data_IF_189846759053
#
_entry.id   IF_189846759053
#
_cell.length_a   1.000
_cell.length_b   1.000
_cell.length_c   1.000
_cell.angle_alpha   90.00
_cell.angle_beta   90.00
_cell.angle_gamma   90.00
#
_symmetry.space_group_name_H-M   'P 1'
#
loop_
_entity.id
_entity.type
_entity.pdbx_description
1 polymer ?
#
# COMPACT_ATOMS: atom_id res chain seq x y z
N UNK A 1 -18.70 42.94 -15.30
CA UNK A 1 -19.12 41.97 -16.32
C UNK A 1 -17.84 40.68 -16.78
N UNK A 2 -16.68 41.56 -17.09
CA UNK A 2 -15.37 41.16 -17.18
C UNK A 2 -14.90 40.37 -15.82
N UNK A 3 -15.33 40.81 -14.62
CA UNK A 3 -14.78 40.44 -13.36
C UNK A 3 -15.27 38.88 -12.71
N UNK A 4 -16.31 39.30 -13.19
CA UNK A 4 -17.24 37.92 -12.72
C UNK A 4 -17.12 36.62 -13.46
N UNK A 5 -16.71 36.91 -14.93
CA UNK A 5 -16.41 35.87 -15.51
C UNK A 5 -15.27 35.18 -15.27
N UNK A 6 -14.58 36.03 -14.90
CA UNK A 6 -13.04 35.36 -14.61
C UNK A 6 -12.81 34.68 -13.75
N UNK A 7 -13.55 35.28 -12.22
CA UNK A 7 -14.15 34.34 -10.85
C UNK A 7 -14.57 33.03 -11.29
N UNK A 8 -16.11 33.04 -12.23
CA UNK A 8 -16.42 31.98 -12.19
C UNK A 8 -15.41 30.98 -13.08
N UNK A 9 -14.74 31.19 -13.96
CA UNK A 9 -13.49 30.53 -14.75
C UNK A 9 -12.15 29.66 -13.67
N UNK A 10 -11.67 30.93 -12.83
CA UNK A 10 -11.17 30.36 -11.84
C UNK A 10 -11.67 29.17 -10.92
N UNK A 11 -12.61 29.04 -10.16
CA UNK A 11 -13.69 28.24 -9.02
C UNK A 11 -14.10 27.04 -10.06
N UNK A 12 -14.37 26.94 -12.05
CA UNK A 12 -14.56 26.15 -12.14
C UNK A 12 -12.95 24.78 -12.49
N UNK A 13 -11.93 25.90 -12.96
CA UNK A 13 -10.64 25.42 -12.80
C UNK A 13 -10.42 24.55 -11.65
N UNK A 14 -10.50 24.98 -10.74
CA UNK A 14 -10.34 24.20 -8.90
C UNK A 14 -10.92 23.32 -8.77
N UNK A 15 -12.01 23.41 -9.57
CA UNK A 15 -13.08 22.22 -9.28
C UNK A 15 -12.60 20.70 -10.38
N UNK A 16 -12.57 21.62 -11.40
CA UNK A 16 -11.87 20.09 -12.93
C UNK A 16 -10.67 19.91 -12.06
N UNK A 17 -9.74 20.56 -11.22
CA UNK A 17 -8.32 19.97 -10.62
C UNK A 17 -8.54 18.86 -9.51
N UNK A 18 -9.84 19.44 -8.87
CA UNK A 18 -9.91 18.26 -7.99
C UNK A 18 -10.94 17.16 -8.16
N UNK A 19 -11.92 17.35 -9.44
CA UNK A 19 -12.33 16.12 -9.78
C UNK A 19 -11.16 15.16 -10.54
N UNK A 20 -10.00 16.24 -11.42
CA UNK A 20 -9.28 14.93 -12.23
C UNK A 20 -8.25 14.22 -11.19
N UNK A 21 -7.72 14.90 -9.62
CA UNK A 21 -6.97 14.25 -9.03
C UNK A 21 -7.79 12.86 -8.00
N UNK A 22 -9.33 13.18 -8.16
CA UNK A 22 -9.97 12.20 -7.18
C UNK A 22 -10.13 10.91 -8.32
N UNK A 23 -10.05 11.27 -10.11
CA UNK A 23 -10.39 10.12 -10.73
C UNK A 23 -9.29 9.46 -11.39
N UNK A 24 -7.74 9.78 -11.09
CA UNK A 24 -6.85 9.10 -10.85
C UNK A 24 -6.38 8.12 -9.74
N UNK A 25 -7.24 8.00 -8.61
CA UNK A 25 -7.10 7.15 -7.59
C UNK A 25 -7.97 5.64 -7.91
N UNK A 26 -8.37 5.78 -9.43
CA UNK A 26 -8.69 3.89 -10.05
C UNK A 26 -7.57 3.30 -9.80
N UNK A 27 -6.69 2.51 -8.66
CA UNK A 27 -5.87 1.71 -8.65
C UNK A 27 -6.45 0.57 -9.46
N UNK A 28 -5.50 0.79 -11.08
CA UNK A 28 -5.96 -0.46 -11.97
C UNK A 28 -4.83 -1.95 -11.30
N UNK A 29 -5.69 -2.33 -10.39
CA UNK A 29 -4.96 -3.71 -9.80
C UNK A 29 -5.23 -4.89 -10.77
N UNK A 30 -3.76 -5.08 -11.00
CA UNK A 30 -4.50 -5.84 -12.75
C UNK A 30 -3.64 -7.65 -11.59
N UNK A 31 -4.68 -7.90 -11.56
CA UNK A 31 -4.58 -9.07 -11.06
C UNK A 31 -6.25 -10.05 -10.66
N UNK A 32 -6.13 -11.24 -10.21
CA UNK A 32 -7.20 -12.20 -9.86
C UNK A 32 -7.12 -11.77 -8.35
N UNK A 33 -6.42 -11.32 -7.56
CA UNK A 33 -6.01 -10.72 -5.97
C UNK A 33 -6.36 -9.27 -6.04
N UNK A 34 -7.83 -9.11 -4.74
CA UNK A 34 -7.60 -7.65 -4.51
C UNK A 34 -6.99 -7.85 -2.86
N UNK A 35 -6.85 -6.67 -2.57
CA UNK A 35 -6.59 -6.16 -0.97
C UNK A 35 -7.54 -5.14 -0.46
N UNK A 36 -8.28 -5.53 0.24
CA UNK A 36 -9.48 -5.37 0.86
C UNK A 36 -9.21 -4.10 1.67
N UNK A 37 -9.08 -3.06 1.58
CA UNK A 37 -8.59 -1.87 1.91
C UNK A 37 -9.13 -1.40 3.29
N UNK A 38 -10.40 -1.23 3.45
CA UNK A 38 -11.40 -1.17 4.41
C UNK A 38 -10.74 -1.88 5.69
N UNK A 39 -10.35 -3.15 5.32
CA UNK A 39 -10.18 -3.95 6.51
C UNK A 39 -8.34 -4.55 6.57
N UNK A 40 -7.60 -3.38 5.90
CA UNK A 40 -6.61 -3.96 5.84
C UNK A 40 -5.74 -2.32 6.26
N UNK A 41 -4.94 -2.11 7.20
CA UNK A 41 -4.06 -1.27 8.16
C UNK A 41 -2.51 -1.70 8.68
N UNK A 42 -1.86 -0.32 9.04
CA UNK A 42 -1.01 -0.64 9.63
C UNK A 42 -0.97 -0.79 11.15
N UNK A 43 -0.17 -1.81 11.40
CA UNK A 43 -0.72 -2.43 12.95
C UNK A 43 0.58 -1.59 13.50
N UNK A 44 2.28 -1.86 13.69
CA UNK A 44 2.68 -1.27 14.23
C UNK A 44 4.26 -1.02 13.49
N UNK A 45 4.90 0.00 13.68
CA UNK A 45 6.64 -0.17 13.06
C UNK A 45 7.50 -0.12 14.50
N UNK A 46 8.74 -0.69 14.04
CA UNK A 46 9.67 -0.85 15.16
C UNK A 46 11.07 -0.23 14.19
N UNK A 47 11.70 0.39 15.04
CA UNK A 47 13.15 0.09 14.41
C UNK A 47 13.98 0.09 15.92
N UNK A 48 14.79 -1.04 15.69
CA UNK A 48 15.68 -1.83 16.73
C UNK A 48 17.02 -2.23 15.54
N UNK A 49 18.32 -2.30 16.21
CA UNK A 49 19.55 -2.90 15.50
C UNK A 49 19.95 -2.48 14.31
N UNK A 50 19.10 -0.87 13.84
CA UNK A 50 19.88 -0.80 12.51
C UNK A 50 18.88 -1.23 11.19
N UNK A 51 17.77 -1.62 11.81
CA UNK A 51 16.31 -2.11 10.91
C UNK A 51 15.15 -1.59 11.49
N UNK A 52 14.58 -1.14 10.33
CA UNK A 52 13.02 -0.93 10.45
C UNK A 52 12.40 -2.01 9.96
N UNK A 53 11.06 -2.56 11.14
CA UNK A 53 10.05 -3.00 10.49
C UNK A 53 8.59 -3.08 10.00
N UNK A 54 8.05 -2.36 9.26
CA UNK A 54 6.90 -1.94 9.52
C UNK A 54 5.44 -3.17 9.21
N UNK A 55 5.02 -3.47 9.92
CA UNK A 55 3.83 -4.49 9.86
C UNK A 55 2.79 -4.00 9.68
N UNK A 56 1.95 -5.11 8.78
CA UNK A 56 0.80 -4.69 8.31
C UNK A 56 -0.22 -5.95 8.72
N UNK A 57 -1.63 -4.82 9.27
CA UNK A 57 -2.56 -6.67 8.82
C UNK A 57 -3.76 -5.92 7.52
N UNK A 58 -3.03 -7.35 6.67
CA UNK A 58 -3.66 -7.40 5.10
C UNK A 58 -4.55 -8.65 5.16
N UNK A 59 -5.75 -7.79 4.36
CA UNK A 59 -6.72 -8.94 3.83
C UNK A 59 -6.39 -8.65 2.37
N UNK A 60 -6.73 -9.75 2.08
CA UNK A 60 -6.74 -10.88 0.65
C UNK A 60 -7.74 -11.21 0.27
N UNK A 61 -8.58 -10.80 -0.92
CA UNK A 61 -9.42 -11.35 -1.84
C UNK A 61 -9.60 -11.90 -3.02
N UNK A 62 -9.40 -13.53 -3.11
CA UNK A 62 -9.34 -14.18 -4.25
C UNK A 62 -10.69 -13.83 -5.18
N UNK A 63 -10.68 -13.29 -6.48
CA UNK A 63 -12.11 -12.94 -7.32
C UNK A 63 -12.19 -14.45 -8.52
N UNK A 64 -10.95 -14.69 -8.69
CA UNK A 64 -10.51 -15.81 -9.90
C UNK A 64 -11.83 -17.37 -8.75
N UNK A 65 -11.84 -18.37 -9.69
CA UNK A 65 -12.06 -19.48 -9.70
C UNK A 65 -11.33 -20.59 -9.08
N UNK A 66 -9.86 -20.23 -9.84
CA UNK A 66 -8.48 -21.07 -8.90
C UNK A 66 -7.62 -20.33 -7.98
N UNK A 67 -6.67 -21.24 -7.21
CA UNK A 67 -6.19 -21.13 -6.31
C UNK A 67 -5.12 -20.07 -7.34
N UNK A 68 -4.76 -18.88 -6.34
CA UNK A 68 -3.66 -18.17 -6.63
C UNK A 68 -2.53 -17.73 -5.49
N UNK A 69 -1.46 -18.22 -6.33
CA UNK A 69 -0.35 -17.81 -5.46
C UNK A 69 0.65 -16.54 -5.85
N UNK A 70 1.09 -15.49 -5.11
CA UNK A 70 1.40 -14.45 -5.14
C UNK A 70 2.14 -13.82 -4.05
N UNK A 71 3.14 -12.97 -4.08
CA UNK A 71 3.60 -12.14 -3.30
C UNK A 71 3.09 -10.78 -3.21
N UNK A 72 3.57 -9.80 -1.81
CA UNK A 72 3.21 -8.57 -1.89
C UNK A 72 4.49 -7.67 -1.68
N UNK A 73 4.34 -6.46 -2.14
CA UNK A 73 5.47 -5.62 -2.87
C UNK A 73 4.92 -4.00 -1.63
N UNK A 74 5.66 -3.70 -1.18
CA UNK A 74 5.48 -2.46 -0.48
C UNK A 74 5.89 -1.00 -1.13
N UNK A 75 5.90 0.20 -1.58
CA UNK A 75 6.27 1.11 -1.92
C UNK A 75 6.71 1.91 -1.21
N UNK A 76 7.38 2.37 -0.29
CA UNK A 76 7.98 3.61 0.67
C UNK A 76 8.16 4.67 0.60
N UNK A 77 7.70 5.70 -0.54
CA UNK A 77 8.15 6.61 -0.97
C UNK A 77 8.06 7.76 0.14
N UNK A 78 7.57 7.86 1.31
CA UNK A 78 7.73 8.81 2.43
C UNK A 78 8.67 8.19 3.48
N UNK A 79 8.53 7.45 3.39
CA UNK A 79 9.02 6.16 4.75
C UNK A 79 10.95 6.44 4.22
N UNK A 80 10.78 6.15 2.82
CA UNK A 80 12.23 5.90 2.13
C UNK A 80 12.80 7.88 1.99
N UNK A 81 11.85 8.72 1.61
CA UNK A 81 12.41 10.10 1.51
C UNK A 81 13.02 10.22 2.75
N UNK A 82 12.18 10.37 3.63
CA UNK A 82 12.22 10.56 5.67
C UNK A 82 13.74 9.84 5.90
N UNK A 83 14.03 9.00 5.48
CA UNK A 83 15.45 8.04 6.10
C UNK A 83 14.81 6.91 7.11
N UNK A 84 13.57 6.87 7.14
CA UNK A 84 12.84 5.86 7.95
C UNK A 84 13.20 4.68 7.24
N UNK A 85 13.55 4.30 6.33
CA UNK A 85 13.73 2.94 5.55
C UNK A 85 15.19 3.22 4.03
N UNK A 86 16.01 2.52 4.08
CA UNK A 86 16.80 2.76 2.90
C UNK A 86 16.32 2.27 1.37
N UNK A 87 15.53 1.30 2.01
CA UNK A 87 14.88 0.45 0.55
C UNK A 87 13.39 1.34 0.25
N UNK A 88 13.50 1.72 -1.04
CA UNK A 88 12.04 2.36 -1.67
C UNK A 88 11.19 1.10 -1.64
N UNK A 89 11.59 0.09 -2.26
CA UNK A 89 10.52 -1.00 -2.35
C UNK A 89 11.06 -2.43 -1.44
N UNK A 90 10.12 -2.94 -0.61
CA UNK A 90 9.99 -4.24 0.15
C UNK A 90 9.40 -5.10 -0.28
N UNK A 91 9.66 -6.64 -0.24
CA UNK A 91 8.83 -7.71 0.18
C UNK A 91 8.54 -7.74 0.97
N UNK A 92 7.19 -7.97 1.26
CA UNK A 92 6.30 -8.50 2.53
C UNK A 92 6.46 -9.98 2.78
N UNK A 93 7.07 -10.06 4.24
CA UNK A 93 7.05 -12.11 4.66
C UNK A 93 5.78 -12.21 5.79
N UNK A 94 5.22 -13.06 5.47
CA UNK A 94 3.94 -13.37 6.31
C UNK A 94 4.80 -13.88 7.96
N UNK A 95 4.59 -13.53 8.73
CA UNK A 95 5.57 -13.33 10.02
C UNK A 95 4.80 -14.79 10.86
N UNK A 96 4.08 -15.09 10.74
CA UNK A 96 3.00 -16.68 11.17
C UNK A 96 4.05 -17.76 10.29
N UNK A 97 4.62 -17.42 9.26
CA UNK A 97 5.11 -18.94 8.49
C UNK A 97 6.44 -18.59 8.09
N UNK A 98 6.93 -17.60 8.08
CA UNK A 98 7.93 -16.90 7.63
C UNK A 98 8.18 -17.00 6.13
N UNK A 99 7.13 -17.11 5.14
CA UNK A 99 7.41 -16.80 3.60
C UNK A 99 7.04 -15.94 3.43
N UNK A 100 7.30 -15.50 2.04
CA UNK A 100 7.02 -14.55 1.42
C UNK A 100 6.11 -14.40 0.17
N UNK A 101 5.68 -15.44 0.01
CA UNK A 101 4.43 -16.65 -0.99
C UNK A 101 3.25 -16.78 -0.34
N UNK A 102 2.25 -16.01 -0.90
CA UNK A 102 1.10 -16.10 0.06
C UNK A 102 0.15 -17.41 -1.09
N UNK A 103 -0.50 -18.41 -0.69
CA UNK A 103 -1.54 -19.05 -1.46
C UNK A 103 -3.05 -18.94 -1.02
N UNK A 104 -3.78 -18.19 -1.71
CA UNK A 104 -5.36 -18.48 -1.63
C UNK A 104 -6.07 -19.09 -2.33
N UNK A 105 -7.39 -19.85 -1.60
CA UNK A 105 -8.28 -20.77 -2.43
C UNK A 105 -8.95 -20.08 -3.71
N UNK A 106 -9.18 -20.27 -4.59
CA UNK A 106 -10.88 -19.85 -5.33
C UNK A 106 -12.20 -18.85 -4.34
N UNK A 107 -12.11 -17.78 -4.97
CA UNK A 107 -12.90 -17.11 -4.22
C UNK A 107 -12.74 -16.72 -2.77
N UNK A 108 -11.29 -17.17 -2.16
CA UNK A 108 -11.52 -16.95 -0.76
C UNK A 108 -11.15 -15.82 -0.19
N UNK A 109 -11.48 -14.78 1.16
CA UNK A 109 -11.19 -13.84 1.81
C UNK A 109 -10.42 -14.25 2.82
N UNK A 110 -9.31 -14.06 3.37
CA UNK A 110 -8.14 -14.33 4.30
C UNK A 110 -7.68 -13.01 4.85
N UNK A 111 -7.29 -12.63 6.31
CA UNK A 111 -6.86 -11.86 6.82
C UNK A 111 -5.66 -12.28 7.48
N UNK A 112 -4.03 -11.72 6.99
CA UNK A 112 -3.35 -12.25 7.46
C UNK A 112 -2.98 -10.69 8.67
N UNK A 113 -2.27 -11.10 9.49
CA UNK A 113 -2.55 -10.50 11.09
C UNK A 113 -0.24 -10.16 11.04
N UNK A 114 -0.10 -10.17 10.78
CA UNK A 114 1.42 -10.08 10.35
C UNK A 114 1.84 -9.85 8.70
N UNK A 115 2.02 -8.98 8.35
CA UNK A 115 2.93 -8.80 6.99
C UNK A 115 4.14 -8.22 7.33
N UNK A 116 5.48 -8.53 7.32
CA UNK A 116 6.62 -7.60 8.07
C UNK A 116 7.22 -7.10 6.59
N UNK A 117 7.66 -5.79 6.42
CA UNK A 117 8.30 -5.20 5.58
C UNK A 117 9.45 -4.71 6.36
N UNK A 118 10.63 -5.51 5.71
CA UNK A 118 12.48 -5.49 6.41
C UNK A 118 13.25 -4.52 5.54
N UNK A 119 13.63 -3.01 6.33
CA UNK A 119 14.34 -2.87 5.16
C UNK A 119 15.68 -1.87 6.29
N UNK A 120 16.66 -1.95 6.12
CA UNK A 120 17.56 -0.93 6.97
C UNK A 120 17.57 0.37 7.47
N UNK A 121 17.30 0.63 8.49
CA UNK A 121 16.62 2.09 8.86
C UNK A 121 17.76 2.93 8.23
N UNK A 122 17.53 4.12 7.82
CA UNK A 122 18.17 5.32 7.15
C UNK A 122 18.64 6.70 8.03
N UNK A 123 18.23 6.37 9.33
CA UNK A 123 18.83 7.51 9.95
C UNK A 123 17.31 8.39 10.89
N UNK A 124 16.08 7.81 10.34
CA UNK A 124 15.32 8.52 11.20
C UNK A 124 14.35 6.96 11.90
N UNK A 125 14.29 7.69 13.02
CA UNK A 125 13.50 6.57 14.18
C UNK A 125 12.12 6.81 13.91
N UNK A 126 11.08 7.74 13.04
CA UNK A 126 10.28 8.40 13.13
C UNK A 126 9.26 7.90 12.01
N UNK A 127 8.05 7.46 11.70
CA UNK A 127 7.08 7.24 11.22
C UNK A 127 6.48 8.75 11.18
N UNK A 128 6.00 8.98 10.05
CA UNK A 128 5.20 10.22 9.20
C UNK A 128 3.44 10.06 9.69
N UNK A 129 2.88 9.59 9.78
CA UNK A 129 1.75 8.83 9.54
C UNK A 129 1.50 7.07 9.97
N UNK A 130 0.61 6.79 10.04
CA UNK A 130 -0.11 5.76 10.03
C UNK A 130 -0.83 5.10 9.36
N UNK A 131 -0.31 5.52 8.00
CA UNK A 131 -1.16 4.95 6.51
C UNK A 131 -0.46 3.62 6.24
N UNK A 132 -1.16 2.73 5.67
CA UNK A 132 -0.63 1.84 4.78
C UNK A 132 0.12 2.35 3.80
N UNK A 133 1.61 1.62 3.30
CA UNK A 133 2.03 1.71 2.20
C UNK A 133 1.34 1.42 1.42
N UNK A 134 1.97 2.23 0.01
CA UNK A 134 1.51 1.76 -1.26
C UNK A 134 1.96 0.04 -1.61
N UNK A 135 0.86 -0.80 -1.92
CA UNK A 135 0.87 -2.11 -1.98
C UNK A 135 0.58 -2.26 -3.36
N UNK A 136 1.62 -3.34 -3.74
CA UNK A 136 1.50 -4.17 -5.56
C UNK A 136 1.30 -5.60 -4.96
N UNK A 137 0.49 -6.61 -6.15
CA UNK A 137 0.57 -8.00 -5.80
C UNK A 137 0.91 -8.00 -6.77
N UNK A 138 2.09 -8.97 -7.02
CA UNK A 138 2.88 -9.99 -7.91
C UNK A 138 2.45 -11.60 -7.73
N UNK A 139 1.35 -11.58 -8.87
CA UNK A 139 0.83 -12.93 -9.13
C UNK A 139 1.79 -14.20 -9.90
N UNK A 140 1.92 -15.03 -8.98
CA UNK A 140 2.84 -15.84 -9.87
C UNK A 140 2.36 -17.53 -10.70
N UNK A 141 2.36 -17.40 -11.80
CA UNK A 141 1.97 -18.08 -12.92
C UNK A 141 2.40 -19.62 -12.36
#
# INVERSE_FOLDING_TARGET
MKKIVIIFLAVVIVICAAVMGFLTFGNSQKGSVEIVEDKSYLSDFVVQDGETRINCVLTFKNTSDKNITFSVKAHFTDDYESGLVSDEYVIGICEDTGEEIITIKAGETIEYKGVAFCSKNNGSEIKSDRLLPDLTIEEIE
#
